data_IF_245388978402
#
_entry.id   IF_245388978402
#
_cell.length_a   1.000
_cell.length_b   1.000
_cell.length_c   1.000
_cell.angle_alpha   90.00
_cell.angle_beta   90.00
_cell.angle_gamma   90.00
#
_symmetry.space_group_name_H-M   'P 1'
#
loop_
_entity.id
_entity.type
_entity.pdbx_description
1 polymer ?
#
# COMPACT_ATOMS: atom_id res chain seq x y z
N UNK A 1 -27.64 22.46 5.97
CA UNK A 1 -26.54 21.31 6.69
C UNK A 1 -25.81 20.64 5.64
N UNK A 2 -24.16 20.77 5.13
CA UNK A 2 -23.35 19.60 4.49
C UNK A 2 -22.61 19.10 5.37
N UNK A 3 -22.25 17.38 5.72
CA UNK A 3 -21.48 16.74 6.21
C UNK A 3 -20.59 16.55 4.58
N UNK A 4 -19.45 16.43 5.04
CA UNK A 4 -18.10 15.59 3.94
C UNK A 4 -17.04 15.78 4.92
N UNK A 5 -15.66 14.93 3.75
CA UNK A 5 -14.84 14.95 4.31
C UNK A 5 -14.63 13.47 5.13
N UNK A 6 -15.67 12.58 5.38
CA UNK A 6 -16.30 11.33 5.84
C UNK A 6 -14.62 10.76 5.41
N UNK A 7 -13.90 10.02 6.80
CA UNK A 7 -13.17 9.28 7.09
C UNK A 7 -13.13 8.34 7.97
N UNK A 8 -12.32 7.19 7.83
CA UNK A 8 -12.44 5.92 8.61
C UNK A 8 -10.62 5.72 8.57
N UNK A 9 -9.85 5.67 10.27
CA UNK A 9 -8.55 5.55 10.47
C UNK A 9 -8.11 7.26 9.81
N UNK A 10 -8.88 8.28 9.59
CA UNK A 10 -7.75 9.22 8.84
C UNK A 10 -8.15 9.16 7.13
N UNK A 11 -8.80 8.22 6.71
CA UNK A 11 -8.55 8.32 5.24
C UNK A 11 -9.96 8.15 4.95
N UNK A 12 -9.81 8.38 3.42
CA UNK A 12 -11.34 8.13 2.45
C UNK A 12 -11.37 7.20 1.88
N UNK A 13 -12.55 6.15 1.94
CA UNK A 13 -12.92 5.00 1.49
C UNK A 13 -11.56 3.84 1.67
N UNK A 14 -10.96 3.81 2.91
CA UNK A 14 -9.99 3.10 2.79
C UNK A 14 -10.21 1.20 3.14
N UNK A 15 -9.05 0.83 2.19
CA UNK A 15 -9.19 -0.71 1.71
C UNK A 15 -8.40 -1.11 2.72
N UNK A 16 -7.98 -2.41 3.52
CA UNK A 16 -7.18 -2.91 4.43
C UNK A 16 -6.64 -2.27 5.62
N UNK A 17 -7.28 -1.63 6.34
CA UNK A 17 -7.73 -1.01 7.43
C UNK A 17 -7.52 -1.96 8.62
N UNK A 18 -7.00 -1.79 9.66
CA UNK A 18 -7.39 -2.14 11.17
C UNK A 18 -8.81 -1.99 11.27
N UNK A 19 -9.76 -2.89 11.97
CA UNK A 19 -11.11 -3.09 12.33
C UNK A 19 -10.94 -2.93 13.89
N UNK A 20 -10.22 -3.17 14.39
CA UNK A 20 -10.17 -3.49 15.83
C UNK A 20 -10.81 -2.21 16.50
N UNK A 21 -10.24 -0.88 16.33
CA UNK A 21 -10.35 0.18 16.93
C UNK A 21 -11.12 1.25 16.02
N UNK A 22 -12.00 0.87 15.06
CA UNK A 22 -11.57 1.92 13.84
C UNK A 22 -12.22 3.49 13.96
N UNK A 23 -11.87 4.51 13.57
CA UNK A 23 -11.73 5.66 14.35
C UNK A 23 -12.73 6.71 12.96
N UNK A 24 -13.74 6.47 13.04
CA UNK A 24 -14.84 7.48 12.47
C UNK A 24 -14.20 8.96 12.19
N UNK A 25 -14.07 10.06 11.62
CA UNK A 25 -14.30 11.02 11.45
C UNK A 25 -15.13 11.92 10.20
N UNK A 26 -15.85 13.11 10.54
CA UNK A 26 -16.47 13.95 9.62
C UNK A 26 -16.48 15.32 9.62
N UNK A 27 -16.78 16.13 8.82
CA UNK A 27 -16.42 17.11 8.92
C UNK A 27 -18.17 18.20 8.63
N UNK A 28 -18.63 19.06 9.11
CA UNK A 28 -20.02 20.16 8.98
C UNK A 28 -19.49 21.55 8.46
N UNK A 29 -20.67 21.80 7.28
CA UNK A 29 -20.19 23.04 6.72
C UNK A 29 -21.89 23.36 6.24
N UNK A 30 -21.97 25.19 6.37
CA UNK A 30 -22.93 25.84 6.07
C UNK A 30 -24.56 24.80 6.71
N UNK A 31 -24.19 25.23 8.10
CA UNK A 31 -25.33 24.89 8.96
C UNK A 31 -25.48 26.26 9.60
N UNK A 32 -26.91 25.94 10.67
CA UNK A 32 -27.29 26.93 11.25
C UNK A 32 -27.27 27.53 12.72
N UNK A 33 -26.60 26.41 13.04
CA UNK A 33 -26.45 26.50 14.60
C UNK A 33 -25.15 26.42 14.95
N UNK A 34 -24.30 26.50 15.97
CA UNK A 34 -22.89 27.18 16.46
C UNK A 34 -22.10 25.45 16.33
N UNK A 35 -22.91 24.05 16.87
CA UNK A 35 -22.19 23.58 17.14
C UNK A 35 -23.29 21.82 17.00
N UNK A 36 -22.53 20.89 16.69
CA UNK A 36 -23.09 19.77 16.77
C UNK A 36 -23.93 18.84 18.02
N UNK A 37 -24.96 19.24 18.28
CA UNK A 37 -25.70 18.47 19.20
C UNK A 37 -25.63 17.01 19.60
N UNK A 38 -26.39 16.70 18.65
CA UNK A 38 -26.31 15.17 18.47
C UNK A 38 -25.40 14.50 17.28
N UNK A 39 -25.07 13.31 16.95
CA UNK A 39 -25.67 12.77 15.82
C UNK A 39 -25.81 11.00 15.85
N UNK A 40 -26.11 10.38 14.35
CA UNK A 40 -26.19 8.74 14.89
C UNK A 40 -25.54 8.30 13.30
N UNK A 41 -24.87 7.64 13.94
CA UNK A 41 -23.75 6.36 13.02
C UNK A 41 -24.53 5.07 12.63
N UNK A 42 -24.67 4.99 11.32
CA UNK A 42 -24.73 3.41 10.99
C UNK A 42 -23.40 3.07 9.91
N UNK A 43 -23.37 1.52 10.20
CA UNK A 43 -22.41 0.72 9.15
C UNK A 43 -23.29 -0.01 9.18
N UNK A 44 -23.59 -0.86 7.62
CA UNK A 44 -23.98 -1.83 7.00
C UNK A 44 -22.81 -2.60 6.50
N UNK A 45 -23.26 -3.70 5.90
CA UNK A 45 -22.37 -4.72 4.97
C UNK A 45 -23.23 -4.22 3.85
N UNK A 46 -24.39 -3.54 3.35
CA UNK A 46 -24.85 -3.09 1.86
C UNK A 46 -24.80 -1.45 1.84
N UNK A 47 -24.64 -1.35 0.61
CA UNK A 47 -25.02 0.18 0.34
C UNK A 47 -26.47 0.81 0.51
N UNK A 48 -27.63 0.06 0.52
CA UNK A 48 -28.98 0.01 0.92
C UNK A 48 -29.46 0.19 2.59
N UNK A 49 -28.14 -0.25 2.69
CA UNK A 49 -28.55 -0.07 4.79
C UNK A 49 -29.71 -1.03 5.16
N UNK A 50 -29.56 -2.17 4.19
CA UNK A 50 -30.58 -3.54 5.13
C UNK A 50 -30.24 -4.66 5.74
N UNK A 51 -28.69 -4.63 5.66
CA UNK A 51 -27.74 -5.42 6.54
C UNK A 51 -27.51 -4.50 8.03
N UNK A 52 -27.89 -3.59 8.66
CA UNK A 52 -27.21 -3.29 9.71
C UNK A 52 -26.16 -4.35 10.51
N UNK A 53 -24.76 -3.76 10.69
CA UNK A 53 -24.40 -4.00 11.63
C UNK A 53 -24.20 -3.07 12.86
N UNK A 54 -24.33 -2.06 13.06
CA UNK A 54 -24.06 -0.97 14.16
C UNK A 54 -24.92 0.05 14.05
N UNK A 55 -25.77 0.49 14.65
CA UNK A 55 -26.12 2.52 14.77
C UNK A 55 -26.70 2.14 16.23
N UNK A 56 -25.49 3.65 16.32
CA UNK A 56 -25.31 4.50 17.65
C UNK A 56 -26.23 4.90 18.41
N UNK A 57 -27.36 4.69 17.42
CA UNK A 57 -28.54 5.88 18.06
C UNK A 57 -28.66 7.43 18.30
N UNK A 58 -28.83 8.02 18.41
CA UNK A 58 -28.95 9.66 18.90
C UNK A 58 -27.87 9.78 19.99
N UNK A 59 -26.87 10.04 19.76
CA UNK A 59 -25.68 10.32 21.00
C UNK A 59 -24.88 11.58 20.91
N UNK A 60 -24.16 12.39 21.50
CA UNK A 60 -23.30 13.42 21.80
C UNK A 60 -22.14 12.68 21.39
N UNK A 61 -21.27 12.50 20.02
CA UNK A 61 -19.86 11.93 20.06
C UNK A 61 -19.30 13.19 19.41
N UNK A 62 -17.93 13.02 19.33
CA UNK A 62 -17.32 13.39 18.69
C UNK A 62 -16.94 13.57 17.10
N UNK A 63 -17.27 14.04 16.16
CA UNK A 63 -16.77 14.08 14.95
C UNK A 63 -15.81 14.37 13.86
N UNK A 64 -14.71 14.39 15.14
CA UNK A 64 -13.68 14.25 14.99
C UNK A 64 -12.49 13.09 15.21
N UNK A 65 -13.06 11.80 16.26
CA UNK A 65 -12.84 11.09 16.09
C UNK A 65 -14.03 9.64 17.39
N UNK A 66 -14.93 9.14 16.63
CA UNK A 66 -15.88 7.99 17.01
C UNK A 66 -15.48 6.78 16.74
N UNK A 67 -15.29 5.69 17.77
CA UNK A 67 -14.72 4.56 17.77
C UNK A 67 -16.18 3.26 18.11
N UNK A 68 -16.95 2.89 17.20
CA UNK A 68 -17.99 2.11 17.37
C UNK A 68 -17.74 0.87 18.25
N UNK A 69 -18.54 0.91 19.26
CA UNK A 69 -18.40 -0.65 19.72
C UNK A 69 -19.16 -1.78 18.95
N UNK A 70 -17.93 -2.20 18.25
CA UNK A 70 -18.86 -2.81 17.16
C UNK A 70 -17.70 -4.10 16.68
N UNK A 71 -18.18 -5.53 16.20
CA UNK A 71 -17.43 -6.13 15.51
C UNK A 71 -17.14 -6.53 14.60
N UNK A 72 -16.32 -5.97 13.48
CA UNK A 72 -16.19 -5.87 12.28
C UNK A 72 -15.05 -7.20 11.25
N UNK A 73 -15.47 -7.92 10.56
CA UNK A 73 -14.71 -9.17 9.85
C UNK A 73 -13.61 -8.22 8.69
N UNK A 74 -12.50 -8.36 8.82
CA UNK A 74 -11.73 -8.49 7.88
C UNK A 74 -12.05 -9.19 6.31
N UNK A 75 -11.76 -8.51 5.59
CA UNK A 75 -11.53 -8.76 4.11
C UNK A 75 -12.98 -8.39 4.00
N UNK A 76 -14.03 -8.05 4.65
CA UNK A 76 -15.40 -7.77 4.22
C UNK A 76 -15.40 -5.86 3.87
N UNK A 77 -16.13 -5.58 2.60
CA UNK A 77 -16.94 -4.14 2.92
C UNK A 77 -17.68 -3.98 3.81
N UNK A 78 -17.76 -2.84 4.01
CA UNK A 78 -18.55 -2.05 4.81
C UNK A 78 -19.13 -0.47 4.55
N UNK A 79 -20.15 -0.66 4.75
CA UNK A 79 -20.65 0.94 4.13
C UNK A 79 -21.42 1.81 5.40
N UNK A 80 -20.61 3.04 5.72
CA UNK A 80 -21.57 4.09 6.76
C UNK A 80 -21.84 5.15 6.29
N UNK A 81 -22.95 5.86 7.28
CA UNK A 81 -23.50 7.08 6.91
C UNK A 81 -23.61 7.80 8.72
N UNK A 82 -23.70 9.21 8.46
CA UNK A 82 -23.89 9.91 9.63
C UNK A 82 -24.53 10.79 9.51
N UNK A 83 -26.11 11.18 10.55
CA UNK A 83 -26.93 11.95 10.90
C UNK A 83 -26.48 12.32 11.55
N UNK A 84 -26.84 14.51 11.16
CA UNK A 84 -25.76 15.06 12.52
C UNK A 84 -27.04 16.34 12.42
N UNK A 85 -27.67 16.48 14.08
CA UNK A 85 -28.59 17.96 14.30
C UNK A 85 -27.43 18.79 14.91
N UNK A 86 -27.85 19.74 14.90
CA UNK A 86 -27.27 21.45 15.35
C UNK A 86 -27.56 21.64 16.33
N UNK A 87 -27.31 22.72 17.16
CA UNK A 87 -27.82 23.07 18.68
C UNK A 87 -29.37 24.39 17.86
N UNK A 88 -29.38 24.44 16.31
CA UNK A 88 -30.84 25.26 16.05
C UNK A 88 -31.43 23.73 15.65
N UNK A 89 -31.47 22.78 15.71
CA UNK A 89 -32.44 21.67 15.38
C UNK A 89 -32.39 21.28 13.96
N UNK A 90 -31.52 22.21 12.87
CA UNK A 90 -31.17 21.54 11.83
C UNK A 90 -30.37 20.47 11.96
N UNK A 91 -31.01 19.27 10.59
CA UNK A 91 -30.54 18.26 10.59
C UNK A 91 -29.73 17.99 9.01
N UNK A 92 -29.13 17.19 9.34
CA UNK A 92 -28.39 16.83 8.04
C UNK A 92 -27.60 15.55 7.70
N UNK A 93 -27.71 14.93 6.55
CA UNK A 93 -27.35 13.47 6.50
C UNK A 93 -26.32 13.54 5.61
N UNK A 94 -25.17 12.78 5.26
CA UNK A 94 -24.29 12.47 4.76
C UNK A 94 -24.64 11.58 3.84
N UNK A 95 -23.50 11.90 2.53
CA UNK A 95 -23.53 11.11 1.47
C UNK A 95 -22.49 9.24 2.67
N UNK A 96 -22.71 8.19 1.31
CA UNK A 96 -22.31 7.22 1.80
C UNK A 96 -21.02 6.85 1.86
N UNK A 97 -20.31 6.47 2.44
CA UNK A 97 -18.97 5.99 2.57
C UNK A 97 -18.74 4.56 2.46
N UNK A 98 -18.03 3.91 2.67
CA UNK A 98 -17.27 2.53 2.67
C UNK A 98 -15.62 2.65 3.10
N UNK A 99 -15.57 1.75 3.59
CA UNK A 99 -14.47 0.96 4.45
C UNK A 99 -14.33 -0.16 4.37
N UNK A 100 -13.02 -1.33 4.21
CA UNK A 100 -12.75 -2.69 4.13
C UNK A 100 -11.55 -2.78 4.97
N UNK A 101 -11.38 -3.89 5.65
CA UNK A 101 -10.69 -4.39 6.43
C UNK A 101 -9.32 -4.79 5.79
N UNK A 102 -8.26 -5.83 6.84
CA UNK A 102 -7.38 -5.79 6.52
C UNK A 102 -7.80 -7.32 5.78
N UNK A 103 -6.46 -8.34 5.77
CA UNK A 103 -6.64 -9.74 5.34
C UNK A 103 -7.84 -10.51 5.73
N UNK A 104 -8.61 -11.35 4.74
CA UNK A 104 -9.65 -12.22 5.51
C UNK A 104 -9.41 -13.12 6.44
N UNK A 105 -8.27 -13.45 6.25
CA UNK A 105 -7.86 -14.66 6.97
C UNK A 105 -6.68 -14.84 8.26
N UNK A 106 -7.15 -15.19 9.41
CA UNK A 106 -5.86 -15.16 10.39
C UNK A 106 -4.48 -16.19 10.01
N UNK A 107 -4.47 -16.64 9.15
CA UNK A 107 -3.74 -17.39 8.49
C UNK A 107 -3.70 -16.93 6.77
N UNK A 108 -2.13 -17.10 6.62
CA UNK A 108 -2.10 -16.36 5.27
C UNK A 108 -1.97 -18.08 4.07
N UNK A 109 -2.24 -18.04 3.12
CA UNK A 109 -2.01 -19.01 1.86
C UNK A 109 -0.26 -18.99 1.75
N UNK A 110 -0.30 -17.61 1.13
CA UNK A 110 1.52 -17.90 1.17
C UNK A 110 2.07 -18.11 2.15
N UNK A 111 3.45 -18.19 2.04
CA UNK A 111 4.84 -18.46 2.42
C UNK A 111 5.84 -17.43 1.94
N UNK A 112 6.58 -16.64 2.67
CA UNK A 112 7.87 -15.95 3.05
C UNK A 112 8.76 -16.39 2.01
N UNK A 113 9.19 -16.37 0.92
CA UNK A 113 9.77 -16.18 0.31
C UNK A 113 10.83 -15.57 0.09
N UNK A 114 12.08 -15.93 -0.50
CA UNK A 114 13.50 -15.04 -0.77
C UNK A 114 14.27 -15.99 -1.63
N UNK A 115 15.18 -15.09 -2.51
CA UNK A 115 15.64 -15.31 -3.46
C UNK A 115 17.17 -16.41 -3.22
N UNK A 116 16.92 -17.38 -4.22
CA UNK A 116 18.27 -18.19 -3.72
C UNK A 116 19.54 -17.67 -4.42
N UNK A 117 19.83 -16.64 -4.27
CA UNK A 117 21.17 -15.90 -4.37
C UNK A 117 21.76 -15.21 -3.97
N UNK A 118 22.46 -13.96 -3.95
CA UNK A 118 23.35 -13.17 -3.06
C UNK A 118 22.34 -12.23 -2.14
N UNK A 119 22.38 -12.34 -1.19
CA UNK A 119 21.57 -11.21 -0.32
C UNK A 119 21.43 -9.92 -0.91
N UNK A 120 23.06 -9.37 -1.07
CA UNK A 120 23.41 -7.95 -1.97
C UNK A 120 22.43 -7.57 -3.12
N UNK A 121 21.65 -8.67 -4.00
CA UNK A 121 20.87 -8.54 -5.26
C UNK A 121 19.73 -8.20 -4.52
N UNK A 122 18.90 -7.16 -5.51
CA UNK A 122 18.22 -6.85 -5.18
C UNK A 122 17.26 -7.59 -6.33
N UNK A 123 16.22 -8.44 -6.02
CA UNK A 123 15.62 -9.19 -6.12
C UNK A 123 13.95 -8.80 -7.16
N UNK A 124 13.29 -9.07 -8.43
CA UNK A 124 12.03 -8.87 -8.39
C UNK A 124 11.27 -10.64 -8.40
N UNK A 125 10.53 -10.39 -7.51
CA UNK A 125 9.61 -11.75 -7.58
C UNK A 125 8.72 -11.84 -8.50
N UNK A 126 8.24 -12.97 -9.57
CA UNK A 126 7.77 -12.85 -10.30
C UNK A 126 5.95 -14.03 -10.75
N UNK A 127 5.33 -13.63 -11.09
CA UNK A 127 4.41 -14.96 -10.70
C UNK A 127 3.37 -14.99 -12.06
N UNK A 128 2.92 -15.70 -13.05
CA UNK A 128 1.97 -15.74 -13.63
C UNK A 128 0.62 -16.22 -13.14
N UNK A 129 -0.18 -15.53 -13.33
CA UNK A 129 -1.52 -15.79 -12.63
C UNK A 129 -2.35 -16.32 -14.17
N UNK A 130 -3.49 -17.24 -14.16
CA UNK A 130 -4.56 -16.92 -14.85
C UNK A 130 -5.78 -16.79 -14.76
N UNK A 131 -6.45 -15.63 -15.28
CA UNK A 131 -7.75 -15.14 -14.99
C UNK A 131 -8.47 -15.71 -16.16
N UNK A 132 -9.09 -16.65 -16.22
CA UNK A 132 -9.96 -17.03 -17.65
C UNK A 132 -11.22 -16.35 -18.23
N UNK A 133 -11.57 -15.82 -16.77
CA UNK A 133 -13.39 -15.67 -16.84
C UNK A 133 -13.15 -14.39 -16.18
N UNK A 134 -12.48 -13.53 -16.48
CA UNK A 134 -12.28 -11.99 -15.49
C UNK A 134 -13.43 -11.10 -15.45
N UNK A 135 -14.58 -11.18 -16.17
CA UNK A 135 -15.86 -10.83 -16.54
C UNK A 135 -16.54 -11.55 -15.20
N UNK A 136 -16.12 -12.41 -14.52
CA UNK A 136 -16.94 -12.98 -13.52
C UNK A 136 -16.11 -12.95 -12.04
N UNK A 137 -14.99 -12.05 -12.31
CA UNK A 137 -14.40 -11.69 -11.10
C UNK A 137 -15.48 -10.58 -10.57
N UNK A 138 -15.62 -10.29 -9.29
CA UNK A 138 -16.25 -9.00 -8.57
C UNK A 138 -15.24 -8.19 -7.82
N UNK A 139 -14.83 -8.65 -7.05
CA UNK A 139 -13.38 -8.62 -6.42
C UNK A 139 -11.96 -8.61 -6.34
N UNK A 140 -11.18 -8.18 -6.98
CA UNK A 140 -9.61 -8.89 -6.78
C UNK A 140 -9.17 -7.78 -5.52
N UNK A 141 -8.24 -8.61 -4.95
CA UNK A 141 -6.98 -7.93 -3.42
C UNK A 141 -6.09 -8.50 -3.54
N UNK A 142 -4.63 -7.83 -3.48
CA UNK A 142 -3.56 -8.44 -3.35
C UNK A 142 -3.36 -7.78 -1.59
N UNK A 143 -3.12 -8.80 -0.80
CA UNK A 143 -2.77 -8.65 -0.06
C UNK A 143 -0.88 -8.76 0.33
N UNK A 144 0.01 -8.18 0.65
CA UNK A 144 1.60 -7.98 0.04
C UNK A 144 2.23 -7.23 1.47
N UNK A 145 3.57 -8.12 1.62
CA UNK A 145 4.48 -7.14 2.35
C UNK A 145 5.82 -7.92 2.35
N UNK A 146 6.56 -6.34 1.87
CA UNK A 146 8.05 -7.29 1.34
C UNK A 146 8.85 -6.38 2.74
N UNK A 147 10.05 -7.38 2.82
CA UNK A 147 11.39 -7.18 4.11
C UNK A 147 12.38 -6.11 2.95
N UNK A 148 12.17 -5.16 3.03
CA UNK A 148 13.07 -4.18 1.89
C UNK A 148 12.06 -3.21 1.51
N UNK A 149 12.00 -2.08 1.08
CA UNK A 149 11.21 -0.91 0.21
C UNK A 149 10.58 -2.29 -1.01
N UNK A 150 9.49 -2.36 -1.26
CA UNK A 150 9.00 -2.70 -2.73
C UNK A 150 7.84 -1.98 -3.40
N UNK A 151 7.81 -2.44 -4.63
CA UNK A 151 6.79 -1.82 -5.36
C UNK A 151 6.33 -3.37 -5.97
N UNK A 152 4.46 -2.91 -6.28
CA UNK A 152 3.78 -4.26 -7.33
C UNK A 152 3.73 -3.42 -8.57
N UNK A 153 4.12 -4.67 -9.64
CA UNK A 153 3.55 -4.34 -10.73
C UNK A 153 2.43 -5.81 -11.08
N UNK A 154 1.18 -5.37 -11.63
CA UNK A 154 0.99 -6.54 -12.80
C UNK A 154 0.99 -5.63 -14.01
N UNK A 155 1.08 -6.62 -15.38
CA UNK A 155 1.27 -6.48 -16.28
C UNK A 155 1.95 -5.66 -16.74
N UNK A 156 2.89 -5.35 -16.20
CA UNK A 156 4.01 -4.39 -16.59
C UNK A 156 3.64 -2.59 -15.89
N UNK A 157 1.93 -2.51 -15.15
CA UNK A 157 1.58 -1.53 -14.56
C UNK A 157 2.01 -1.79 -13.13
N UNK A 158 2.04 -0.54 -12.71
CA UNK A 158 2.38 -0.26 -11.24
C UNK A 158 1.19 -0.30 -10.12
N UNK A 159 0.88 -0.78 -9.27
CA UNK A 159 -0.34 -0.92 -8.63
C UNK A 159 -0.40 -0.04 -7.69
N UNK A 160 -1.17 0.97 -7.41
CA UNK A 160 -1.20 1.96 -6.46
C UNK A 160 -0.21 3.60 -6.70
N UNK A 161 -0.42 3.95 -5.83
CA UNK A 161 0.27 5.39 -5.56
C UNK A 161 0.72 5.84 -4.66
N UNK A 162 1.49 4.44 -3.63
CA UNK A 162 2.25 4.37 -2.66
C UNK A 162 3.28 4.21 -2.73
N UNK A 163 3.96 5.22 -2.27
CA UNK A 163 6.18 4.99 -2.00
C UNK A 163 6.16 4.49 -0.71
N UNK A 164 7.32 4.08 -0.47
CA UNK A 164 8.13 3.75 0.62
C UNK A 164 7.56 2.56 1.54
N UNK A 165 6.50 1.64 0.93
CA UNK A 165 6.33 0.61 1.78
C UNK A 165 6.91 -0.36 1.82
N UNK A 166 6.96 -1.52 3.06
CA UNK A 166 5.42 -1.51 4.37
C UNK A 166 5.66 -0.14 5.06
N UNK A 167 6.24 0.60 4.83
CA UNK A 167 6.72 1.90 6.32
C UNK A 167 7.32 1.49 7.04
N UNK A 168 8.24 2.39 7.75
CA UNK A 168 8.93 2.15 9.39
C UNK A 168 7.96 1.63 10.35
N UNK A 169 8.75 0.56 11.07
CA UNK A 169 8.20 -0.08 12.57
C UNK A 169 8.76 -0.78 12.84
N UNK A 170 9.19 -0.86 14.23
CA UNK A 170 9.85 -1.67 14.76
C UNK A 170 9.63 -3.15 14.37
N UNK A 171 9.81 -3.95 13.24
CA UNK A 171 9.54 -5.06 12.95
C UNK A 171 10.44 -6.30 13.81
N UNK A 172 10.71 -6.30 14.80
CA UNK A 172 11.10 -7.10 16.10
C UNK A 172 9.44 -7.97 16.33
N UNK A 173 8.75 -6.48 16.57
CA UNK A 173 7.28 -6.83 17.19
C UNK A 173 6.19 -6.72 15.92
N UNK A 174 6.03 -5.86 15.21
CA UNK A 174 4.69 -5.69 14.22
C UNK A 174 5.17 -5.31 13.02
N UNK A 175 4.49 -5.79 11.84
CA UNK A 175 4.96 -5.23 10.17
C UNK A 175 3.98 -5.02 9.84
N UNK A 176 3.66 -4.09 8.81
CA UNK A 176 2.64 -3.52 8.03
C UNK A 176 2.83 -4.32 6.91
N UNK A 177 1.46 -4.37 6.50
CA UNK A 177 1.10 -5.29 5.39
C UNK A 177 0.32 -4.62 4.35
N UNK A 178 -0.02 -4.12 2.73
CA UNK A 178 -0.74 -3.40 2.16
C UNK A 178 -1.56 -4.27 1.58
N UNK A 179 -2.94 -3.79 1.63
CA UNK A 179 -4.28 -4.01 0.82
C UNK A 179 -4.18 -3.60 -0.36
N UNK A 180 -4.03 -4.13 -1.19
CA UNK A 180 -4.06 -3.35 -3.04
C UNK A 180 -5.79 -3.79 -3.82
N UNK A 181 -6.04 -3.20 -3.95
CA UNK A 181 -7.62 -3.26 -5.27
C UNK A 181 -6.34 -3.85 -6.64
N UNK A 182 -6.88 -4.79 -6.84
CA UNK A 182 -6.03 -5.25 -8.24
C UNK A 182 -7.14 -5.39 -9.40
N UNK A 183 -8.32 -5.48 -9.07
CA UNK A 183 -8.92 -6.09 -10.40
C UNK A 183 -8.66 -4.91 -11.71
N UNK A 184 -8.80 -3.84 -11.67
CA UNK A 184 -8.24 -3.15 -12.85
C UNK A 184 -6.93 -3.27 -13.69
N UNK A 185 -6.39 -3.87 -12.85
CA UNK A 185 -5.05 -4.63 -13.97
C UNK A 185 -4.87 -5.63 -14.17
N UNK A 186 -6.37 -6.66 -13.74
CA UNK A 186 -5.94 -8.34 -14.25
C UNK A 186 -6.80 -7.71 -15.60
N UNK A 187 -6.43 -8.44 -16.60
CA UNK A 187 -6.51 -8.96 -18.18
C UNK A 187 -7.04 -10.26 -18.29
N UNK A 188 -7.64 -11.01 -19.32
CA UNK A 188 -8.50 -12.05 -19.30
C UNK A 188 -7.31 -13.19 -19.68
N UNK A 189 -7.06 -14.27 -19.21
CA UNK A 189 -5.96 -15.02 -19.35
C UNK A 189 -5.04 -14.47 -18.71
N UNK A 190 -3.91 -14.95 -19.02
CA UNK A 190 -2.59 -14.93 -18.24
C UNK A 190 -1.81 -13.28 -18.09
N UNK A 191 -1.59 -13.65 -16.51
CA UNK A 191 -1.68 -12.04 -15.97
C UNK A 191 0.03 -12.76 -15.52
N UNK A 192 0.65 -11.55 -15.13
CA UNK A 192 2.11 -11.38 -14.66
C UNK A 192 1.94 -10.61 -13.64
N UNK A 193 2.33 -10.81 -12.08
CA UNK A 193 2.51 -10.07 -11.05
C UNK A 193 4.27 -9.79 -10.74
N UNK A 194 4.79 -8.77 -10.66
CA UNK A 194 6.02 -8.77 -10.48
C UNK A 194 6.34 -7.86 -9.20
N UNK A 195 6.94 -8.45 -7.93
CA UNK A 195 6.96 -7.28 -6.01
C UNK A 195 8.65 -7.26 -6.30
N UNK A 196 9.02 -5.84 -6.59
CA UNK A 196 10.32 -5.52 -6.74
C UNK A 196 10.43 -4.96 -5.30
N UNK A 197 11.62 -5.58 -4.70
CA UNK A 197 12.61 -5.60 -3.48
C UNK A 197 13.61 -5.15 -3.37
N UNK A 198 14.07 -3.26 -2.86
CA UNK A 198 15.01 -2.75 -2.55
C UNK A 198 15.51 -2.36 -1.27
N UNK A 199 16.42 -2.28 -0.90
CA UNK A 199 16.61 -1.65 0.58
C UNK A 199 15.88 -0.64 0.99
N UNK A 200 15.67 -0.76 2.45
CA UNK A 200 14.81 -0.20 3.35
C UNK A 200 15.26 0.06 4.95
N UNK A 201 14.34 -0.03 5.78
CA UNK A 201 14.65 0.01 7.09
C UNK A 201 14.64 -1.47 7.40
N UNK A 202 14.48 -2.52 6.51
CA UNK A 202 14.17 -3.83 7.28
C UNK A 202 15.66 -3.73 7.05
N UNK A 203 16.13 -4.06 5.65
CA UNK A 203 17.15 -4.44 5.25
C UNK A 203 17.85 -3.12 4.56
N UNK A 204 19.21 -2.84 4.96
CA UNK A 204 19.78 -1.86 4.29
C UNK A 204 20.67 -0.54 5.54
N UNK A 205 20.57 0.62 5.79
CA UNK A 205 20.91 1.20 6.47
C UNK A 205 19.75 2.11 7.24
N UNK A 206 19.66 2.14 8.57
CA UNK A 206 18.58 2.78 9.49
C UNK A 206 19.11 3.23 10.73
N UNK A 207 18.86 4.39 10.64
CA UNK A 207 19.21 5.13 11.82
C UNK A 207 21.18 5.67 11.73
N UNK A 208 21.50 6.58 12.75
CA UNK A 208 22.33 6.54 13.36
C UNK A 208 23.04 6.41 14.58
N UNK A 209 24.01 5.86 15.25
CA UNK A 209 24.56 5.84 16.89
C UNK A 209 25.79 6.49 16.86
N UNK A 210 26.07 6.16 18.24
CA UNK A 210 27.42 6.28 18.73
C UNK A 210 28.39 5.82 17.69
N UNK A 211 28.08 4.79 17.26
CA UNK A 211 28.79 4.05 16.63
C UNK A 211 28.98 3.71 15.04
N UNK A 212 28.42 4.57 14.73
CA UNK A 212 28.09 4.84 13.49
C UNK A 212 26.54 4.48 12.88
N UNK A 213 26.42 4.52 11.18
CA UNK A 213 25.09 4.11 11.08
C UNK A 213 24.93 2.68 11.20
N UNK A 214 23.44 2.08 11.83
CA UNK A 214 22.81 0.86 11.66
C UNK A 214 23.14 0.43 10.22
N UNK A 215 23.64 -1.06 10.01
CA UNK A 215 22.67 -2.02 8.70
C UNK A 215 22.19 -2.69 9.09
N UNK A 216 21.07 -3.53 8.59
CA UNK A 216 20.55 -4.70 8.63
C UNK A 216 20.73 -5.05 10.15
N UNK A 217 19.56 -3.93 10.45
CA UNK A 217 19.88 -4.00 12.27
C UNK A 217 18.16 -4.99 12.33
N UNK A 218 17.65 -5.02 11.70
CA UNK A 218 15.97 -5.98 12.07
C UNK A 218 16.31 -7.16 10.91
N UNK A 219 16.84 -7.34 9.69
CA UNK A 219 17.48 -8.48 8.93
C UNK A 219 18.03 -8.12 7.63
N UNK A 220 18.73 -9.05 7.07
CA UNK A 220 20.01 -9.44 5.90
C UNK A 220 19.31 -9.49 4.67
N UNK A 221 18.00 -10.44 4.36
CA UNK A 221 17.61 -10.93 3.83
C UNK A 221 16.36 -10.68 2.88
N UNK A 222 16.61 -9.31 1.45
CA UNK A 222 15.02 -9.79 1.24
C UNK A 222 14.00 -10.73 1.15
N UNK A 223 12.69 -10.43 1.73
CA UNK A 223 11.68 -11.89 1.96
C UNK A 223 10.10 -10.85 1.54
N UNK A 224 9.50 -11.92 0.95
CA UNK A 224 8.28 -10.98 0.52
C UNK A 224 7.13 -12.26 0.63
N UNK A 225 6.01 -12.04 1.27
CA UNK A 225 5.00 -12.76 1.45
C UNK A 225 3.80 -11.88 0.59
N UNK A 226 2.86 -12.72 0.08
CA UNK A 226 1.68 -11.69 -0.46
C UNK A 226 0.50 -13.39 -0.86
N UNK A 227 -0.70 -12.35 -0.86
CA UNK A 227 -1.79 -13.55 -0.93
C UNK A 227 -2.82 -12.84 -2.10
N UNK A 228 -3.23 -13.21 -3.22
CA UNK A 228 -4.00 -12.67 -4.31
C UNK A 228 -5.24 -13.49 -4.21
N UNK A 229 -6.22 -12.59 -3.66
CA UNK A 229 -7.63 -13.55 -3.73
C UNK A 229 -8.57 -12.46 -4.99
N UNK A 230 -9.34 -13.67 -5.78
CA UNK A 230 -10.11 -13.01 -6.49
C UNK A 230 -11.20 -13.97 -6.22
N UNK A 231 -12.29 -13.13 -6.15
CA UNK A 231 -13.83 -13.15 -5.40
C UNK A 231 -14.92 -13.34 -6.73
N UNK A 232 -15.58 -14.15 -7.14
CA UNK A 232 -16.73 -14.34 -8.54
C UNK A 232 -18.04 -14.03 -7.72
N UNK A 233 -18.58 -13.34 -8.72
CA UNK A 233 -19.93 -13.06 -8.49
C UNK A 233 -21.04 -13.84 -7.90
N UNK A 234 -20.52 -15.23 -8.13
CA UNK A 234 -21.24 -16.50 -8.00
C UNK A 234 -20.73 -16.59 -6.23
N UNK A 235 -20.10 -16.02 -5.96
CA UNK A 235 -19.54 -16.59 -4.48
C UNK A 235 -18.17 -16.93 -4.11
N UNK A 236 -18.05 -17.62 -5.10
CA UNK A 236 -16.65 -18.41 -4.89
C UNK A 236 -14.92 -17.73 -5.01
N UNK A 237 -14.38 -18.11 -4.03
CA UNK A 237 -13.41 -16.88 -3.65
C UNK A 237 -11.69 -18.27 -4.26
N UNK A 238 -11.16 -17.71 -5.03
CA UNK A 238 -9.94 -18.78 -4.97
C UNK A 238 -8.74 -17.21 -4.49
N UNK A 239 -7.58 -17.95 -3.62
CA UNK A 239 -6.77 -17.68 -2.88
C UNK A 239 -5.16 -18.24 -3.86
N UNK A 240 -4.24 -17.17 -3.86
CA UNK A 240 -3.25 -17.08 -4.50
C UNK A 240 -2.13 -17.19 -3.95
N UNK A 241 -1.08 -17.83 -2.98
CA UNK A 241 -0.35 -17.17 -2.02
C UNK A 241 1.24 -17.19 -2.66
N UNK A 242 2.26 -16.65 -2.31
CA UNK A 242 3.78 -16.68 -2.46
C UNK A 242 4.30 -18.20 -2.17
N UNK A 243 5.20 -19.00 -3.00
CA UNK A 243 5.41 -19.98 -3.02
C UNK A 243 6.52 -20.77 -3.58
N UNK A 244 7.17 -21.18 -3.55
CA UNK A 244 7.93 -21.95 -4.69
C UNK A 244 8.13 -21.98 -6.28
N UNK A 245 7.22 -21.44 -6.53
CA UNK A 245 6.83 -21.63 -8.11
C UNK A 245 6.74 -20.23 -8.19
N UNK A 246 6.99 -19.49 -7.68
CA UNK A 246 7.58 -17.99 -8.19
C UNK A 246 8.98 -17.79 -8.36
N UNK A 247 8.60 -17.21 -9.50
CA UNK A 247 10.16 -16.60 -10.04
C UNK A 247 11.32 -15.38 -9.25
N UNK A 248 11.98 -16.13 -8.79
CA UNK A 248 13.29 -14.64 -8.44
C UNK A 248 14.09 -14.43 -9.59
N UNK A 249 14.08 -13.09 -9.88
CA UNK A 249 14.91 -12.59 -10.97
C UNK A 249 15.81 -10.92 -10.49
N UNK A 250 17.24 -10.85 -10.74
CA UNK A 250 17.73 -9.64 -10.88
C UNK A 250 17.24 -8.46 -11.23
N UNK A 251 17.36 -7.49 -10.27
CA UNK A 251 16.15 -6.49 -10.41
C UNK A 251 17.62 -5.41 -11.18
N UNK A 252 16.77 -4.70 -12.25
CA UNK A 252 17.24 -3.55 -12.59
C UNK A 252 17.88 -2.19 -11.64
N UNK A 253 17.53 -2.16 -10.71
CA UNK A 253 17.94 -1.38 -9.67
C UNK A 253 19.21 -2.43 -9.09
N UNK A 254 20.12 -2.15 -9.34
CA UNK A 254 21.14 -3.36 -8.94
C UNK A 254 21.84 -2.48 -7.26
N UNK A 255 21.49 -1.75 -7.03
CA UNK A 255 21.49 -0.98 -5.10
C UNK A 255 20.45 -0.17 -5.40
N UNK A 256 19.52 0.11 -4.09
CA UNK A 256 19.06 1.12 -3.62
C UNK A 256 19.19 1.42 -1.99
N UNK A 257 19.20 2.74 -1.83
CA UNK A 257 19.17 2.84 -0.34
C UNK A 257 18.88 4.46 0.14
N UNK A 258 17.74 4.48 1.07
CA UNK A 258 17.07 5.83 1.98
C UNK A 258 18.13 6.60 1.90
N UNK A 259 19.63 6.26 2.15
CA UNK A 259 20.05 7.68 2.28
C UNK A 259 21.90 7.05 0.89
N UNK A 260 21.93 6.59 0.16
CA UNK A 260 22.87 6.13 -0.48
C UNK A 260 22.15 6.34 -2.11
N UNK A 261 20.92 6.61 -2.09
CA UNK A 261 20.23 6.85 -3.75
C UNK A 261 19.90 5.60 -4.40
N UNK A 262 20.32 5.45 -5.49
CA UNK A 262 19.81 4.24 -6.24
C UNK A 262 21.15 4.30 -7.63
N UNK A 263 21.74 2.83 -7.46
CA UNK A 263 22.53 2.89 -8.85
C UNK A 263 20.78 1.86 -9.55
N UNK A 264 20.75 2.15 -11.43
CA UNK A 264 19.88 1.53 -12.25
C UNK A 264 20.53 0.74 -13.09
N UNK A 265 20.28 0.05 -13.75
CA UNK A 265 20.82 -0.98 -15.00
C UNK A 265 19.55 -0.84 -15.71
N UNK A 266 19.31 -0.36 -16.47
CA UNK A 266 18.30 -0.12 -17.91
C UNK A 266 17.92 -1.39 -18.82
N UNK A 267 19.51 -1.96 -19.06
CA UNK A 267 19.45 -3.40 -20.27
C UNK A 267 19.36 -4.49 -18.84
N UNK A 268 18.82 -4.27 -17.86
CA UNK A 268 18.44 -5.20 -16.89
C UNK A 268 16.94 -5.26 -16.97
N UNK A 269 16.04 -4.49 -17.36
CA UNK A 269 14.38 -4.65 -17.73
C UNK A 269 14.01 -5.58 -18.20
N UNK A 270 14.96 -6.01 -19.73
CA UNK A 270 14.59 -6.94 -20.86
C UNK A 270 14.82 -7.99 -20.38
N UNK A 271 15.83 -8.44 -19.33
CA UNK A 271 15.63 -9.40 -18.59
C UNK A 271 14.02 -9.89 -17.91
N UNK A 272 14.08 -9.01 -17.01
CA UNK A 272 12.99 -8.59 -15.98
C UNK A 272 11.37 -9.25 -16.74
N UNK A 273 11.50 -8.09 -18.02
CA UNK A 273 10.43 -8.30 -18.96
C UNK A 273 10.43 -9.78 -19.77
N UNK A 274 11.18 -10.33 -20.21
CA UNK A 274 11.47 -11.55 -21.22
C UNK A 274 11.60 -12.99 -20.24
N UNK A 275 12.04 -12.35 -19.31
CA UNK A 275 12.50 -13.72 -18.44
C UNK A 275 13.21 -15.06 -19.27
N UNK A 276 14.60 -14.88 -19.64
CA UNK A 276 15.19 -15.57 -20.67
C UNK A 276 15.26 -16.91 -19.77
N UNK A 277 14.84 -18.39 -20.62
CA UNK A 277 14.53 -19.64 -19.48
C UNK A 277 16.07 -19.94 -18.37
N UNK A 278 17.31 -19.67 -19.35
CA UNK A 278 17.93 -19.77 -18.56
C UNK A 278 18.63 -18.88 -16.89
N UNK A 279 17.47 -17.96 -17.10
CA UNK A 279 17.68 -17.24 -15.78
C UNK A 279 16.29 -16.95 -15.03
N UNK A 280 15.40 -18.12 -15.25
CA UNK A 280 14.64 -18.96 -15.18
C UNK A 280 14.96 -19.75 -13.00
N UNK A 281 14.97 -19.09 -11.96
CA UNK A 281 15.49 -19.47 -10.98
C UNK A 281 14.23 -19.34 -9.80
N UNK A 282 13.34 -20.22 -9.50
CA UNK A 282 12.67 -20.06 -8.07
C UNK A 282 12.98 -19.90 -7.24
N UNK A 283 12.22 -19.38 -6.52
CA UNK A 283 11.90 -18.25 -5.13
C UNK A 283 12.56 -20.02 -3.89
N UNK A 284 12.53 -19.88 -3.36
CA UNK A 284 12.88 -20.69 -1.64
C UNK A 284 11.99 -20.25 -0.55
N UNK A 285 11.92 -20.96 0.24
CA UNK A 285 11.17 -20.45 1.56
C UNK A 285 11.94 -19.21 2.45
N UNK A 286 11.84 -19.16 3.04
CA UNK A 286 12.44 -17.89 4.47
C UNK A 286 12.17 -18.20 5.13
N UNK A 287 12.60 -18.27 6.43
CA UNK A 287 12.17 -17.93 7.75
C UNK A 287 11.27 -16.64 7.71
N UNK A 288 10.25 -16.57 8.65
CA UNK A 288 9.34 -15.30 9.12
C UNK A 288 9.65 -15.09 9.47
N UNK A 289 9.63 -13.73 9.49
CA UNK A 289 10.03 -12.73 10.70
C UNK A 289 9.46 -12.61 12.04
N UNK A 290 10.43 -12.06 13.02
CA UNK A 290 9.63 -12.27 14.60
C UNK A 290 8.39 -11.30 14.19
N UNK A 291 8.31 -10.12 13.60
CA UNK A 291 6.89 -9.41 14.15
C UNK A 291 6.07 -9.85 13.45
N UNK A 292 4.67 -9.63 14.39
CA UNK A 292 3.14 -9.82 13.62
C UNK A 292 2.76 -9.09 12.47
N UNK A 293 2.30 -9.85 11.65
CA UNK A 293 1.85 -9.07 10.55
C UNK A 293 0.51 -8.08 11.13
N UNK A 294 0.00 -7.00 10.73
CA UNK A 294 -0.55 -5.93 10.94
C UNK A 294 -1.01 -5.49 9.67
N UNK A 295 -2.59 -5.06 9.51
CA UNK A 295 -3.05 -4.33 8.63
C UNK A 295 -2.25 -2.73 8.44
N UNK A 296 -1.85 -2.04 7.45
CA UNK A 296 -1.88 -0.55 7.42
C UNK A 296 -2.47 0.25 8.15
N UNK A 297 -1.68 1.07 9.30
CA UNK A 297 -1.84 1.51 10.51
C UNK A 297 -1.95 3.56 10.30
N UNK A 298 -1.21 3.92 8.87
CA UNK A 298 -0.90 4.88 8.89
C UNK A 298 -1.62 5.63 7.40
N UNK A 299 -1.27 6.64 7.50
CA UNK A 299 -1.29 7.29 6.27
C UNK A 299 -0.35 6.86 5.23
N UNK A 300 -1.09 6.72 4.20
CA UNK A 300 0.16 6.28 2.41
C UNK A 300 1.05 7.38 2.43
N UNK A 301 2.11 7.01 2.22
CA UNK A 301 3.06 7.68 1.34
C UNK A 301 2.77 8.21 0.23
N UNK A 302 2.32 9.17 -0.37
CA UNK A 302 2.36 10.07 -1.81
C UNK A 302 2.51 10.71 -2.37
N UNK A 303 2.62 10.66 -3.49
CA UNK A 303 3.21 12.03 -4.67
C UNK A 303 2.20 13.03 -4.70
N UNK A 304 2.16 13.94 -4.07
CA UNK A 304 1.29 14.96 -3.56
C UNK A 304 1.35 16.14 -4.94
N UNK A 305 2.44 16.25 -5.42
CA UNK A 305 2.99 17.21 -6.97
C UNK A 305 3.73 17.28 -7.46
N UNK A 306 3.87 18.00 -8.25
CA UNK A 306 4.96 17.70 -10.08
C UNK A 306 5.77 19.28 -9.77
N UNK A 307 6.73 19.41 -8.52
CA UNK A 307 7.33 21.24 -9.26
C UNK A 307 8.26 21.01 -10.21
N UNK A 308 7.97 22.33 -11.07
CA UNK A 308 8.96 22.78 -11.96
C UNK A 308 9.99 23.47 -11.67
N UNK A 309 11.69 23.03 -11.94
CA UNK A 309 12.36 23.70 -12.12
C UNK A 309 12.18 25.49 -12.44
N UNK A 310 12.50 26.37 -11.19
CA UNK A 310 12.14 27.90 -11.49
C UNK A 310 13.30 28.15 -11.81
N UNK A 311 14.44 27.69 -11.66
CA UNK A 311 15.96 28.18 -11.70
C UNK A 311 16.97 27.39 -12.20
N UNK A 312 17.62 27.68 -13.21
CA UNK A 312 19.50 26.92 -13.22
C UNK A 312 20.34 27.94 -12.61
N UNK A 313 21.30 27.68 -11.74
CA UNK A 313 22.22 28.36 -10.88
C UNK A 313 23.55 27.68 -11.07
N UNK A 314 24.46 27.89 -11.51
CA UNK A 314 25.94 27.50 -11.45
C UNK A 314 26.80 27.59 -9.61
N UNK A 315 27.09 27.08 -9.34
CA UNK A 315 27.84 27.52 -8.17
C UNK A 315 29.49 27.86 -8.44
N UNK A 316 30.18 28.48 -7.29
CA UNK A 316 31.35 28.99 -8.03
C UNK A 316 32.07 27.57 -8.05
N UNK A 317 31.84 26.74 -7.56
CA UNK A 317 32.83 25.28 -7.80
C UNK A 317 32.09 24.66 -9.21
N UNK A 318 31.32 25.09 -10.06
CA UNK A 318 30.56 24.35 -11.23
C UNK A 318 29.02 23.50 -11.51
N UNK A 319 29.17 23.55 -10.13
CA UNK A 319 27.58 22.66 -10.27
C UNK A 319 26.70 23.53 -10.81
N UNK A 320 25.65 21.94 -10.68
CA UNK A 320 24.39 22.89 -12.18
C UNK A 320 23.48 22.52 -10.61
N UNK A 321 22.67 23.42 -10.20
CA UNK A 321 21.71 23.46 -9.39
C UNK A 321 20.13 23.85 -9.78
N UNK A 322 19.63 22.53 -9.56
CA UNK A 322 18.12 22.97 -10.07
C UNK A 322 17.58 23.65 -9.00
N UNK A 323 16.80 25.07 -8.35
CA UNK A 323 16.13 25.45 -8.11
C UNK A 323 14.58 25.41 -8.00
N UNK A 324 14.06 24.91 -7.27
CA UNK A 324 12.57 24.45 -7.26
C UNK A 324 11.77 25.67 -6.78
N UNK A 325 12.76 27.01 -5.73
CA UNK A 325 11.96 28.09 -5.51
C UNK A 325 10.82 27.89 -3.93
N UNK A 326 11.20 26.67 -3.22
CA UNK A 326 10.36 25.91 -2.22
C UNK A 326 11.62 24.88 -1.53
N UNK A 327 11.41 24.92 -0.47
CA UNK A 327 12.30 23.43 0.09
C UNK A 327 10.82 22.29 -0.28
N UNK A 328 11.61 21.19 -0.58
CA UNK A 328 10.35 19.71 -0.97
C UNK A 328 11.01 18.68 -0.31
N UNK A 329 10.77 17.81 0.15
CA UNK A 329 10.37 16.76 0.34
C UNK A 329 10.37 15.90 -0.95
N UNK A 330 11.45 14.94 -1.63
CA UNK A 330 10.57 14.27 -3.03
C UNK A 330 12.34 13.73 -3.74
N UNK A 331 11.76 13.15 -5.05
CA UNK A 331 13.00 13.04 -5.94
C UNK A 331 12.63 13.84 -6.98
N UNK A 332 13.46 13.88 -7.71
CA UNK A 332 13.82 14.33 -9.08
C UNK A 332 13.55 13.41 -10.46
N UNK A 333 12.70 13.91 -11.29
CA UNK A 333 12.41 13.47 -12.45
C UNK A 333 12.84 14.04 -13.66
N UNK A 334 13.88 13.32 -14.68
CA UNK A 334 14.30 13.97 -15.71
C UNK A 334 14.35 13.23 -17.07
N UNK A 335 14.30 13.53 -18.18
CA UNK A 335 14.54 12.90 -19.64
C UNK A 335 16.01 12.74 -20.12
N UNK A 336 16.38 12.13 -20.53
CA UNK A 336 17.78 11.90 -21.14
C UNK A 336 17.31 11.14 -22.45
N UNK A 337 18.15 11.38 -23.55
CA UNK A 337 18.31 10.25 -24.56
C UNK A 337 19.91 10.14 -24.77
N UNK A 338 20.23 8.96 -24.23
CA UNK A 338 21.78 8.86 -24.23
C UNK A 338 22.27 7.52 -24.66
N UNK A 339 23.02 7.20 -25.33
CA UNK A 339 23.42 5.75 -26.16
C UNK A 339 23.18 4.89 -24.93
N UNK A 340 23.17 3.44 -25.10
CA UNK A 340 23.28 2.48 -24.43
C UNK A 340 24.68 2.43 -23.61
N UNK A 341 24.51 2.04 -22.18
CA UNK A 341 25.89 1.96 -21.26
C UNK A 341 26.33 3.40 -20.94
N UNK A 342 25.84 4.18 -21.35
CA UNK A 342 25.84 5.38 -21.12
C UNK A 342 25.42 5.77 -19.56
N UNK A 343 26.30 6.50 -18.87
CA UNK A 343 26.00 6.92 -17.37
C UNK A 343 25.74 8.18 -16.85
N UNK A 344 24.29 8.35 -16.29
CA UNK A 344 23.86 9.80 -16.54
C UNK A 344 23.46 10.40 -14.77
#
# INVERSE_FOLDING_TARGET
MKLYDLKVNYQKNPIGIDLHAPVFSWKIKEFKGTCQDYSRVWISENEVFTKLVFDSGEKKVNSCGFTPDVFLEPGKPYYWKVLVCDDSGELGESEIAQFEGGHPEENWHGKWITAPFSKEIQPVFSKWVDVPEIEKIEKARLYVCGLGLYEVYINGKKVGDQFLTPYFTDYRYWIQYQTMDVKEYLEKGKNRIDIYLGNGWYKGKFGYTNKGLLREYYGDQFQVLADLYLWKKDGACQAIGTDKSWLALKSPSVFSGIYDGELYDARMERVVEKVPERQRINAVFAEPPRGTLMPMVGLPVRKKEILKVKKLIRSAIGETILDFGQEITGWVRFRCHVPEGQKV
#
